data_IF_998904552556
#
_entry.id   IF_998904552556
#
_cell.length_a   1.000
_cell.length_b   1.000
_cell.length_c   1.000
_cell.angle_alpha   90.00
_cell.angle_beta   90.00
_cell.angle_gamma   90.00
#
_symmetry.space_group_name_H-M   'P 1'
#
loop_
_entity.id
_entity.type
_entity.pdbx_description
1 polymer ?
#
# COMPACT_ATOMS: atom_id res chain seq x y z
N UNK A 1 -0.34 -13.27 5.81
CA UNK A 1 -1.18 -12.97 5.76
C UNK A 1 -2.39 -13.02 6.38
N UNK A 2 -3.41 -12.41 6.99
CA UNK A 2 -5.05 -13.41 7.06
C UNK A 2 -6.03 -12.09 6.83
N UNK A 3 -6.75 -11.75 6.46
CA UNK A 3 -7.60 -11.01 6.16
C UNK A 3 -8.99 -11.42 6.10
N UNK A 4 -10.30 -11.23 6.56
CA UNK A 4 -11.23 -11.50 6.00
C UNK A 4 -12.27 -10.86 5.06
N UNK A 5 -12.87 -11.73 4.54
CA UNK A 5 -13.66 -11.16 3.39
C UNK A 5 -14.63 -10.25 3.26
N UNK A 6 -15.08 -9.27 5.06
CA UNK A 6 -15.81 -8.07 4.72
C UNK A 6 -14.46 -6.84 4.68
N UNK A 7 -13.20 -7.03 5.02
CA UNK A 7 -12.08 -6.31 5.13
C UNK A 7 -11.59 -6.35 3.74
N UNK A 8 -11.63 -7.60 2.49
CA UNK A 8 -10.97 -7.50 1.53
C UNK A 8 -12.35 -6.95 0.82
N UNK A 9 -13.34 -7.70 0.87
CA UNK A 9 -14.62 -6.29 0.08
C UNK A 9 -14.44 -4.63 -0.23
N UNK A 10 -14.27 -4.47 1.25
CA UNK A 10 -14.20 -3.07 1.39
C UNK A 10 -12.82 -2.33 0.59
N UNK A 11 -11.62 -3.14 0.54
CA UNK A 11 -10.52 -2.85 0.37
C UNK A 11 -10.18 -3.46 -1.62
N UNK A 12 -10.55 -4.58 -1.94
CA UNK A 12 -10.04 -4.57 -3.36
C UNK A 12 -10.36 -4.05 -4.60
N UNK A 13 -11.63 -3.33 -4.29
CA UNK A 13 -12.57 -2.68 -5.65
C UNK A 13 -11.43 -1.46 -5.76
N UNK A 14 -11.32 -0.85 -4.63
CA UNK A 14 -10.35 0.85 -4.65
C UNK A 14 -8.81 0.15 -5.04
N UNK A 15 -8.44 -0.47 -4.40
CA UNK A 15 -6.86 -1.34 -4.74
C UNK A 15 -6.65 -1.04 -6.23
N UNK A 16 -7.94 -2.33 -7.11
CA UNK A 16 -7.45 -2.59 -8.09
C UNK A 16 -8.32 -1.66 -9.41
N UNK A 17 -8.92 -0.54 -9.17
CA UNK A 17 -9.01 1.01 -9.60
C UNK A 17 -7.93 1.51 -9.89
N UNK A 18 -7.29 1.73 -9.04
CA UNK A 18 -5.87 2.42 -8.83
C UNK A 18 -4.59 1.97 -9.65
N UNK A 19 -4.60 0.69 -9.16
CA UNK A 19 -3.67 -0.31 -9.88
C UNK A 19 -3.55 -0.08 -11.94
N UNK A 20 -5.06 -0.26 -11.86
CA UNK A 20 -5.41 -0.12 -13.47
C UNK A 20 -5.10 1.37 -13.67
N UNK A 21 -5.64 2.34 -13.28
CA UNK A 21 -5.28 4.08 -13.37
C UNK A 21 -3.81 3.92 -13.58
N UNK A 22 -2.85 3.05 -13.04
CA UNK A 22 -1.30 3.49 -12.79
C UNK A 22 -1.25 2.83 -14.30
N UNK A 23 -1.51 1.92 -14.45
CA UNK A 23 -1.33 1.27 -15.50
C UNK A 23 -1.41 1.42 -16.88
N UNK A 24 -2.35 2.12 -16.51
CA UNK A 24 -3.00 2.91 -18.09
C UNK A 24 -2.53 4.16 -18.20
N UNK A 25 -1.92 4.41 -17.35
CA UNK A 25 -0.63 6.30 -17.61
C UNK A 25 0.39 5.71 -18.16
N UNK A 26 0.81 4.51 -18.14
CA UNK A 26 2.33 3.80 -18.03
C UNK A 26 2.10 3.22 -19.50
N UNK A 27 1.19 2.88 -20.50
CA UNK A 27 0.81 2.09 -21.60
C UNK A 27 0.59 0.27 -21.19
N UNK A 28 0.80 0.52 -19.90
CA UNK A 28 0.91 -1.29 -19.69
C UNK A 28 -0.63 -1.90 -19.79
N UNK A 29 -1.02 -2.93 -19.80
CA UNK A 29 -2.82 -3.29 -20.00
C UNK A 29 -3.34 -3.75 -18.36
N UNK A 30 -4.64 -3.30 -18.35
CA UNK A 30 -5.15 -3.55 -17.07
C UNK A 30 -5.39 -5.02 -16.70
N UNK A 31 -5.54 -5.00 -15.05
CA UNK A 31 -5.38 -6.52 -14.93
C UNK A 31 -7.14 -6.28 -13.91
N UNK A 32 -7.34 -7.82 -13.91
CA UNK A 32 -8.32 -8.00 -13.02
C UNK A 32 -8.40 -9.26 -12.44
N UNK A 33 -8.84 -9.41 -10.82
CA UNK A 33 -8.67 -10.23 -10.02
C UNK A 33 -9.13 -10.90 -10.31
N UNK A 34 -9.14 -12.61 -10.31
CA UNK A 34 -9.63 -13.62 -10.66
C UNK A 34 -9.44 -14.38 -9.83
N UNK A 35 -10.80 -15.16 -9.01
CA UNK A 35 -10.81 -15.79 -8.21
C UNK A 35 -9.91 -17.07 -7.62
N UNK A 36 -10.05 -17.72 -8.98
CA UNK A 36 -9.17 -19.13 -9.34
C UNK A 36 -8.89 -18.84 -10.57
N UNK A 37 -7.73 -18.39 -11.34
CA UNK A 37 -7.17 -18.20 -12.11
C UNK A 37 -7.00 -19.47 -12.86
N UNK A 38 -7.45 -19.86 -14.29
CA UNK A 38 -6.39 -20.84 -14.75
C UNK A 38 -4.94 -21.03 -15.58
N UNK A 39 -4.45 -19.79 -15.22
CA UNK A 39 -3.02 -19.34 -15.11
C UNK A 39 -2.93 -18.52 -14.03
N UNK A 40 -1.29 -18.30 -13.74
CA UNK A 40 -1.39 -16.80 -12.80
C UNK A 40 -1.42 -15.40 -13.35
N UNK A 41 -2.21 -14.61 -13.01
CA UNK A 41 -2.27 -13.38 -13.43
C UNK A 41 -1.17 -12.27 -13.16
N UNK A 42 -0.92 -12.23 -14.97
CA UNK A 42 0.28 -11.08 -14.47
C UNK A 42 0.29 -9.80 -13.99
N UNK A 43 0.58 -9.96 -12.58
CA UNK A 43 0.23 -8.75 -12.45
C UNK A 43 2.03 -8.24 -12.25
N UNK A 44 1.92 -6.73 -12.19
CA UNK A 44 3.64 -6.08 -11.87
C UNK A 44 3.73 -6.61 -10.77
N UNK A 45 5.02 -7.30 -10.03
CA UNK A 45 5.67 -7.57 -9.09
C UNK A 45 5.08 -6.04 -7.61
N UNK A 46 5.22 -4.97 -7.95
CA UNK A 46 4.84 -3.84 -7.62
C UNK A 46 3.50 -3.78 -6.83
N UNK A 47 2.76 -4.18 -7.54
CA UNK A 47 1.35 -4.08 -7.31
C UNK A 47 1.21 -5.32 -6.11
N UNK A 48 1.20 -6.80 -5.99
CA UNK A 48 1.93 -7.49 -4.80
C UNK A 48 2.10 -6.93 -3.72
N UNK A 49 3.21 -6.34 -3.91
CA UNK A 49 3.73 -5.65 -2.20
C UNK A 49 2.73 -4.25 -2.10
N UNK A 50 2.22 -3.35 -2.82
CA UNK A 50 1.50 -2.67 -2.37
C UNK A 50 -0.14 -3.32 -1.89
N UNK A 51 -0.68 -4.24 -2.14
CA UNK A 51 -1.64 -4.92 -2.00
C UNK A 51 -1.17 -5.74 -0.27
N UNK A 52 -0.37 -6.59 -0.37
CA UNK A 52 0.54 -7.01 0.99
C UNK A 52 0.05 -5.91 1.79
N UNK A 53 0.90 -5.02 2.11
CA UNK A 53 0.62 -3.78 2.57
C UNK A 53 -0.58 -3.27 3.37
N UNK A 54 -1.39 -2.92 2.80
CA UNK A 54 -2.58 -2.66 2.65
C UNK A 54 -3.47 -3.52 3.61
N UNK A 55 -3.50 -4.66 2.79
CA UNK A 55 -4.07 -6.13 3.11
C UNK A 55 -3.36 -6.41 5.38
N UNK A 56 -2.04 -5.99 5.06
CA UNK A 56 -1.39 -5.37 6.01
C UNK A 56 -1.82 -4.84 7.43
N UNK A 57 -2.33 -3.37 6.65
CA UNK A 57 -2.66 -2.17 7.57
C UNK A 57 -4.05 -2.56 7.92
N UNK A 58 -4.56 -3.26 7.51
CA UNK A 58 -5.91 -3.18 7.92
C UNK A 58 -6.37 -4.49 8.78
N UNK A 59 -5.91 -5.51 8.36
CA UNK A 59 -6.35 -6.45 9.32
C UNK A 59 -6.55 -6.75 9.99
N UNK A 60 -6.16 -6.17 11.39
CA UNK A 60 -6.61 -6.10 12.86
C UNK A 60 -7.96 -4.19 13.13
N UNK A 61 -7.94 -3.75 12.36
CA UNK A 61 -8.33 -2.26 11.32
C UNK A 61 -10.28 -2.71 11.59
N UNK A 62 -10.91 -1.58 11.99
CA UNK A 62 -12.37 -1.66 11.91
C UNK A 62 -12.56 -1.37 10.08
N UNK A 63 -13.67 -2.43 9.76
CA UNK A 63 -13.78 -2.33 8.43
C UNK A 63 -14.32 -0.51 7.96
N UNK A 64 -14.64 -0.20 8.95
CA UNK A 64 -14.99 1.60 8.69
C UNK A 64 -13.62 2.78 8.46
N UNK A 65 -12.74 2.14 8.99
CA UNK A 65 -11.03 2.98 8.82
C UNK A 65 -10.29 2.68 7.99
N UNK A 66 -11.19 1.71 6.45
CA UNK A 66 -10.77 0.66 5.61
C UNK A 66 -10.54 2.18 4.20
N UNK A 67 -11.56 2.98 4.23
CA UNK A 67 -11.67 4.68 3.35
C UNK A 67 -10.45 4.96 3.59
N UNK A 68 -10.44 6.02 4.68
CA UNK A 68 -9.38 6.56 5.39
C UNK A 68 -8.00 5.72 5.13
N UNK A 69 -7.86 3.97 5.29
CA UNK A 69 -6.60 3.58 5.03
C UNK A 69 -6.23 3.47 3.11
N UNK A 70 -7.04 3.22 2.83
CA UNK A 70 -7.50 3.53 1.16
C UNK A 70 -6.83 5.07 0.76
N UNK A 71 -7.41 5.82 1.01
CA UNK A 71 -6.77 7.26 1.06
C UNK A 71 -5.40 7.71 1.38
N UNK A 72 -4.93 6.96 2.41
CA UNK A 72 -3.63 7.50 2.78
C UNK A 72 -2.87 7.03 2.10
N UNK A 73 -3.09 5.75 1.90
CA UNK A 73 -2.13 4.84 0.30
C UNK A 73 -2.01 5.74 -0.84
N UNK A 74 -3.19 5.83 -0.98
CA UNK A 74 -3.73 6.98 -2.08
C UNK A 74 -2.12 8.11 -1.98
N UNK A 75 -2.30 8.74 -1.18
CA UNK A 75 -1.37 9.97 -0.83
C UNK A 75 -0.22 9.63 -0.76
N UNK A 76 0.11 8.44 -0.75
CA UNK A 76 1.94 7.81 -0.69
C UNK A 76 2.78 8.18 -1.93
N UNK A 77 3.87 8.79 -2.18
CA UNK A 77 4.51 8.20 -3.07
C UNK A 77 4.66 6.48 -3.55
N UNK A 78 5.44 6.32 -4.53
CA UNK A 78 5.86 4.77 -5.03
C UNK A 78 6.57 4.24 -4.02
N UNK A 79 7.64 5.06 -4.01
CA UNK A 79 8.61 5.05 -3.21
C UNK A 79 9.02 4.64 -1.63
N UNK A 80 7.49 5.35 -0.90
CA UNK A 80 7.23 5.44 0.20
C UNK A 80 6.13 4.51 0.58
N UNK A 81 5.73 3.55 -0.26
CA UNK A 81 4.79 2.44 -0.64
C UNK A 81 6.27 1.43 -0.46
N UNK A 82 7.02 1.52 -1.46
CA UNK A 82 8.22 0.05 -1.16
C UNK A 82 8.61 0.45 -0.35
N UNK A 83 9.27 1.37 0.05
CA UNK A 83 9.81 1.25 1.85
C UNK A 83 9.03 0.75 2.94
N UNK A 84 7.47 1.41 3.34
CA UNK A 84 7.16 0.31 4.12
C UNK A 84 7.22 -1.51 3.60
N UNK A 85 7.10 -1.23 2.43
CA UNK A 85 6.60 -3.37 2.71
C UNK A 85 8.22 -3.77 2.85
N UNK A 86 9.30 -2.61 2.43
CA UNK A 86 10.82 -3.75 3.40
C UNK A 86 10.61 -3.38 4.70
N UNK A 87 10.26 -2.09 5.05
CA UNK A 87 10.52 -2.28 6.31
C UNK A 87 9.74 -3.29 7.43
N UNK A 88 8.86 -3.81 6.68
CA UNK A 88 7.56 -4.32 7.68
C UNK A 88 8.32 -6.26 7.14
N UNK A 89 8.39 -6.86 5.99
CA UNK A 89 8.83 -7.55 6.13
C UNK A 89 10.17 -8.10 6.38
N UNK A 90 11.10 -7.46 6.51
CA UNK A 90 12.25 -7.62 7.08
C UNK A 90 12.43 -7.99 8.90
N UNK A 91 10.93 -7.53 9.12
CA UNK A 91 11.07 -7.85 10.82
C UNK A 91 10.10 -8.78 11.30
N UNK A 92 8.65 -8.36 10.71
CA UNK A 92 7.17 -8.82 10.52
C UNK A 92 6.46 -9.38 9.43
N UNK A 93 7.25 -10.08 8.26
CA UNK A 93 6.63 -10.33 6.89
C UNK A 93 5.79 -11.90 7.44
N UNK A 94 6.34 -12.56 8.46
CA UNK A 94 5.57 -14.15 8.41
C UNK A 94 4.01 -13.40 8.74
N UNK A 95 2.93 -14.80 8.87
CA UNK A 95 1.53 -14.01 8.60
C UNK A 95 1.30 -14.24 9.96
N UNK A 96 2.18 -14.92 10.84
CA UNK A 96 1.60 -15.23 12.41
C UNK A 96 2.09 -13.63 13.32
N UNK A 97 2.84 -13.03 12.89
CA UNK A 97 3.22 -12.05 13.27
C UNK A 97 2.03 -10.45 13.15
N UNK A 98 1.50 -10.78 13.84
CA UNK A 98 0.34 -9.94 13.81
C UNK A 98 0.36 -8.54 14.89
N UNK A 99 -0.08 -6.82 14.80
CA UNK A 99 -0.38 -6.26 15.87
C UNK A 99 0.94 -5.88 16.49
N UNK A 100 1.93 -5.78 15.76
CA UNK A 100 3.23 -5.98 16.64
C UNK A 100 4.28 -5.33 15.66
N UNK A 101 5.50 -4.69 16.53
CA UNK A 101 6.81 -3.75 15.24
C UNK A 101 6.11 -2.92 14.51
N UNK A 102 6.54 -3.07 13.16
CA UNK A 102 6.07 -2.42 11.75
C UNK A 102 4.85 -2.91 11.37
N UNK A 103 4.08 -4.24 11.85
CA UNK A 103 2.85 -4.18 11.61
C UNK A 103 2.06 -3.03 12.08
N UNK A 104 2.09 -2.82 14.04
CA UNK A 104 1.55 -1.67 14.32
C UNK A 104 1.83 -0.49 13.52
N UNK A 105 3.19 -0.40 13.49
CA UNK A 105 3.51 1.21 13.17
C UNK A 105 2.74 1.58 11.54
N UNK A 106 2.51 0.65 10.70
CA UNK A 106 1.59 0.51 8.93
C UNK A 106 0.10 0.44 9.74
N UNK A 107 -0.52 -0.07 10.28
CA UNK A 107 -2.14 0.32 10.79
C UNK A 107 -1.85 2.03 10.96
N UNK A 108 -0.66 2.60 12.24
CA UNK A 108 -1.23 3.91 12.62
C UNK A 108 -1.05 4.54 11.67
N UNK A 109 0.43 4.50 10.51
CA UNK A 109 0.35 5.31 9.16
C UNK A 109 -0.45 5.23 7.97
N UNK A 110 -1.38 4.39 8.11
CA UNK A 110 -2.21 4.13 7.06
C UNK A 110 -3.47 4.30 7.19
N UNK A 111 -3.92 3.60 8.91
CA UNK A 111 -5.33 3.33 9.13
C UNK A 111 -5.94 4.37 10.59
N UNK A 112 -4.77 4.93 11.11
CA UNK A 112 -5.22 5.39 12.05
C UNK A 112 -4.80 7.60 12.03
N UNK A 113 -4.02 7.78 11.33
CA UNK A 113 -3.96 9.15 10.83
C UNK A 113 -5.11 9.78 10.04
N UNK A 114 -5.83 10.63 10.89
CA UNK A 114 -6.87 11.20 10.05
C UNK A 114 -6.15 12.17 8.99
N UNK A 115 -6.76 11.96 8.06
CA UNK A 115 -6.34 12.75 6.83
C UNK A 115 -7.34 14.02 6.65
N UNK A 116 -7.02 14.76 7.18
CA UNK A 116 -7.24 16.25 6.96
C UNK A 116 -6.76 17.21 5.18
N UNK A 117 -7.60 16.76 4.48
CA UNK A 117 -7.33 17.24 2.99
C UNK A 117 -6.84 19.42 3.08
N UNK A 118 -5.38 19.12 3.07
CA UNK A 118 -4.57 20.25 2.85
C UNK A 118 -3.78 20.44 3.95
N UNK A 119 -3.87 19.19 4.84
CA UNK A 119 -3.02 18.97 5.92
C UNK A 119 -1.54 18.57 5.51
N UNK A 120 -0.13 18.46 5.60
CA UNK A 120 1.05 17.72 5.07
C UNK A 120 1.74 18.31 4.16
N UNK A 121 2.60 17.32 3.36
CA UNK A 121 3.06 17.53 2.01
C UNK A 121 2.60 16.91 0.90
N UNK A 122 2.14 17.39 0.00
CA UNK A 122 2.15 17.27 -1.13
C UNK A 122 2.68 16.27 -1.30
N UNK A 123 2.55 15.02 -2.57
CA UNK A 123 3.30 13.85 -2.65
C UNK A 123 4.62 14.70 -3.88
N UNK A 124 4.32 15.51 -4.50
CA UNK A 124 4.90 16.51 -5.20
C UNK A 124 6.81 16.90 -4.41
N UNK A 125 5.91 17.63 -3.23
CA UNK A 125 6.90 17.85 -2.02
C UNK A 125 7.45 16.71 -1.54
N UNK A 126 6.91 15.63 -1.23
CA UNK A 126 7.45 14.54 -1.05
C UNK A 126 8.88 14.08 -1.25
N UNK A 127 7.89 13.53 -2.77
CA UNK A 127 9.10 13.55 -4.10
C UNK A 127 10.48 14.33 -3.98
N UNK A 128 10.05 15.87 -4.06
CA UNK A 128 11.44 16.27 -4.60
C UNK A 128 12.47 16.36 -2.71
N UNK A 129 11.77 16.19 -1.55
CA UNK A 129 12.52 15.88 -0.49
C UNK A 129 13.35 14.51 -0.36
N UNK A 130 12.83 13.23 -1.15
CA UNK A 130 13.33 12.04 -0.89
C UNK A 130 14.21 12.16 -2.10
N UNK A 131 14.17 13.20 -3.14
CA UNK A 131 14.99 13.48 -4.52
C UNK A 131 16.52 14.09 -3.71
N UNK A 132 16.17 15.12 -2.96
CA UNK A 132 17.51 15.45 -2.31
C UNK A 132 17.96 15.18 -1.54
N UNK A 133 17.53 14.00 -0.53
CA UNK A 133 18.33 13.04 0.12
C UNK A 133 18.70 12.22 0.41
N UNK A 134 19.10 11.98 -1.31
CA UNK A 134 20.23 11.28 -1.93
C UNK A 134 21.48 12.31 -1.91
N UNK A 135 21.80 12.12 -0.71
CA UNK A 135 23.91 12.31 -0.70
C UNK A 135 24.14 12.05 -2.14
N UNK A 136 24.58 12.89 -2.75
CA UNK A 136 25.36 12.80 -3.58
C UNK A 136 26.95 11.86 -3.43
N UNK A 137 26.95 10.94 -3.02
CA UNK A 137 27.68 9.92 -2.59
C UNK A 137 28.67 9.41 -4.22
N UNK A 138 28.97 10.68 -4.54
CA UNK A 138 29.59 10.21 -5.52
C UNK A 138 31.04 9.54 -4.83
N UNK A 139 31.34 8.44 -5.55
CA UNK A 139 31.99 7.49 -5.48
C UNK A 139 32.73 7.46 -6.27
#
# INVERSE_FOLDING_TARGET
>A
MVIDRKRWLALAPAFWEEANRRLRANGLPAVRFQKNPGKPVPVHPSLGKELCILCWAVEDASPDDIPNALHNWESLASEERWWLYTMTVATTGQAMQKGLGWRKALRAAITDNPFVKGEGLSPKARREILGYSQLSLSL
#
